data_IF_562003941327
#
_entry.id   IF_562003941327
#
_cell.length_a   1.000
_cell.length_b   1.000
_cell.length_c   1.000
_cell.angle_alpha   90.00
_cell.angle_beta   90.00
_cell.angle_gamma   90.00
#
_symmetry.space_group_name_H-M   'P 1'
#
loop_
_entity.id
_entity.type
_entity.pdbx_description
1 polymer ?
#
# COMPACT_ATOMS: atom_id res chain seq x y z
N UNK A 1 18.04 6.77 57.56
CA UNK A 1 17.43 7.22 56.35
C UNK A 1 18.75 6.62 54.85
N UNK A 2 18.71 4.75 55.06
CA UNK A 2 19.23 4.04 54.35
C UNK A 2 18.56 3.42 53.17
N UNK A 3 17.55 3.56 53.12
CA UNK A 3 16.86 2.78 51.98
C UNK A 3 15.85 3.19 51.17
N UNK A 4 15.80 4.32 50.77
CA UNK A 4 14.74 5.10 49.97
C UNK A 4 15.83 4.87 48.37
N UNK A 5 16.78 4.78 48.42
CA UNK A 5 17.38 5.11 47.13
C UNK A 5 16.92 3.59 46.13
N UNK A 6 16.30 2.27 47.45
CA UNK A 6 16.10 1.46 45.94
C UNK A 6 15.27 0.87 45.44
N UNK A 7 14.54 1.50 45.31
CA UNK A 7 12.96 1.52 44.66
C UNK A 7 12.70 2.32 43.04
N UNK A 8 13.96 3.58 43.10
CA UNK A 8 13.92 3.83 41.95
C UNK A 8 14.43 2.81 40.48
N UNK A 9 15.09 2.16 40.96
CA UNK A 9 15.81 1.31 39.81
C UNK A 9 14.98 0.46 38.69
N UNK A 10 14.27 -0.12 39.55
CA UNK A 10 12.73 -0.94 39.02
C UNK A 10 12.13 -0.17 37.74
N UNK A 11 12.33 0.85 37.62
CA UNK A 11 11.01 1.61 36.60
C UNK A 11 11.89 1.71 35.22
N UNK A 12 12.82 1.50 35.25
CA UNK A 12 13.28 1.99 33.63
C UNK A 12 13.68 0.64 32.82
N UNK A 13 13.26 -0.35 33.09
CA UNK A 13 12.99 -1.74 32.02
C UNK A 13 11.84 -1.80 31.06
N UNK A 14 11.24 -0.30 30.69
CA UNK A 14 10.29 -0.41 29.40
C UNK A 14 11.26 -0.69 28.44
N UNK A 15 11.82 -1.58 27.76
CA UNK A 15 11.88 -2.08 27.01
C UNK A 15 11.21 -2.96 25.96
N UNK A 16 10.40 -1.88 25.47
CA UNK A 16 9.69 -2.48 24.71
C UNK A 16 10.11 -2.84 23.52
N UNK A 17 9.99 -4.00 23.16
CA UNK A 17 10.81 -3.91 21.69
C UNK A 17 10.58 -3.23 20.52
N UNK A 18 10.65 -1.60 20.14
CA UNK A 18 10.70 -0.76 19.31
C UNK A 18 10.87 -1.85 17.67
N UNK A 19 9.50 -2.11 17.27
CA UNK A 19 10.09 -2.96 15.95
C UNK A 19 9.82 -1.44 15.12
N UNK A 20 10.40 -1.31 14.56
CA UNK A 20 10.45 0.10 13.67
C UNK A 20 10.10 -0.42 12.38
N UNK A 21 9.41 0.09 11.50
CA UNK A 21 8.39 0.01 10.03
C UNK A 21 9.83 0.70 9.20
N UNK A 22 9.69 -0.53 8.41
CA UNK A 22 10.83 -0.34 7.41
C UNK A 22 10.17 -0.15 6.06
N UNK A 23 10.18 1.07 5.47
CA UNK A 23 9.49 2.13 4.45
C UNK A 23 10.21 1.26 2.82
N UNK A 24 9.30 0.83 2.32
CA UNK A 24 9.50 0.99 0.61
C UNK A 24 10.32 2.69 0.64
N UNK A 25 10.68 2.23 -0.54
CA UNK A 25 12.36 3.58 -1.37
C UNK A 25 11.68 3.76 -2.30
N UNK A 26 11.40 5.31 -2.81
CA UNK A 26 11.49 5.56 -4.28
C UNK A 26 12.27 6.45 -4.79
N UNK A 27 12.88 7.04 -5.89
CA UNK A 27 13.42 8.18 -6.40
C UNK A 27 12.36 8.74 -6.75
N UNK A 28 11.20 8.86 -6.93
CA UNK A 28 9.98 9.85 -7.14
C UNK A 28 9.29 10.22 -6.05
N UNK A 29 9.07 11.41 -6.20
CA UNK A 29 7.90 11.81 -4.85
C UNK A 29 6.49 12.34 -5.84
N UNK A 30 5.41 11.54 -5.40
CA UNK A 30 4.22 11.88 -5.81
C UNK A 30 3.48 12.94 -5.32
N UNK A 31 3.09 12.72 -3.66
CA UNK A 31 2.78 13.44 -2.61
C UNK A 31 3.72 13.82 -2.11
N UNK A 32 4.25 15.22 -1.27
CA UNK A 32 5.20 15.51 -0.39
C UNK A 32 4.33 15.83 0.63
N UNK A 33 3.34 16.30 1.12
CA UNK A 33 2.61 16.46 2.15
C UNK A 33 1.18 16.34 2.25
N UNK A 34 0.98 16.08 3.09
CA UNK A 34 -0.52 15.91 3.75
C UNK A 34 -0.40 16.57 5.20
N UNK A 35 -1.43 17.09 5.25
CA UNK A 35 -2.42 17.89 6.61
C UNK A 35 -2.86 16.99 7.23
N UNK A 36 -3.73 17.34 8.59
CA UNK A 36 -4.99 16.47 9.39
C UNK A 36 -4.92 14.91 8.51
N UNK A 37 -3.56 14.41 9.31
CA UNK A 37 -3.09 12.74 9.29
C UNK A 37 -3.32 12.49 10.55
N UNK A 38 -4.26 10.92 10.54
CA UNK A 38 -3.73 9.99 11.42
C UNK A 38 -2.75 8.64 10.58
N UNK A 39 -1.76 8.53 11.49
CA UNK A 39 -0.79 7.29 10.89
C UNK A 39 -1.65 5.84 11.33
N UNK A 40 -1.51 4.86 10.63
CA UNK A 40 -1.96 4.01 10.93
C UNK A 40 0.06 2.93 10.60
N UNK A 41 0.03 2.28 11.52
CA UNK A 41 1.68 1.08 11.29
C UNK A 41 0.91 0.01 11.05
N UNK A 42 2.00 -0.82 9.78
CA UNK A 42 2.09 -2.23 10.54
C UNK A 42 3.19 -3.01 10.20
N UNK A 43 3.37 -3.17 10.91
CA UNK A 43 4.61 -3.87 11.47
C UNK A 43 4.74 -5.47 10.60
N UNK A 44 5.79 -5.75 10.35
CA UNK A 44 6.20 -6.89 9.95
C UNK A 44 7.01 -8.18 11.42
N UNK A 45 6.17 -8.56 11.30
CA UNK A 45 6.43 -9.83 12.42
C UNK A 45 6.50 -11.31 11.86
N UNK A 46 7.37 -12.20 12.50
CA UNK A 46 7.51 -13.51 12.53
C UNK A 46 7.10 -14.46 13.67
N UNK A 47 6.43 -15.22 13.57
CA UNK A 47 6.16 -15.89 14.20
C UNK A 47 5.86 -17.60 14.02
N UNK A 48 7.26 -18.39 14.36
CA UNK A 48 8.13 -19.68 13.69
C UNK A 48 8.17 -19.37 11.90
N UNK A 49 7.19 -20.32 11.05
CA UNK A 49 7.52 -20.04 9.76
C UNK A 49 6.55 -19.09 9.32
N UNK A 50 5.78 -18.24 9.96
CA UNK A 50 4.48 -17.39 9.44
C UNK A 50 4.84 -16.05 9.59
N UNK A 51 4.15 -15.27 8.64
CA UNK A 51 4.62 -13.72 8.42
C UNK A 51 3.23 -13.81 8.75
N UNK A 52 3.56 -11.86 10.03
CA UNK A 52 1.97 -11.64 10.76
C UNK A 52 2.26 -10.41 10.19
N UNK A 53 1.22 -9.68 9.48
CA UNK A 53 1.09 -8.05 9.89
C UNK A 53 0.39 -7.68 10.74
N UNK A 54 1.22 -6.86 12.14
CA UNK A 54 0.86 -6.61 13.09
C UNK A 54 0.79 -5.27 12.98
N UNK A 55 -1.18 -5.19 12.71
CA UNK A 55 -1.71 -3.33 12.25
C UNK A 55 -1.91 -2.82 14.05
N UNK A 56 -0.99 -1.61 13.89
CA UNK A 56 -1.31 -0.76 15.41
C UNK A 56 -2.69 0.36 14.80
N UNK A 57 -3.63 0.06 15.12
CA UNK A 57 -4.59 1.19 15.16
C UNK A 57 -5.27 2.21 16.43
N UNK A 58 -4.04 2.06 16.79
CA UNK A 58 -4.46 3.20 18.31
C UNK A 58 -4.80 4.63 18.06
N UNK A 59 -4.08 5.05 16.85
CA UNK A 59 -4.34 6.14 16.53
C UNK A 59 -4.99 6.60 14.77
N UNK A 60 -5.73 5.66 15.22
CA UNK A 60 -6.61 6.01 13.75
C UNK A 60 -8.30 7.19 13.52
N UNK A 61 -8.16 8.25 13.35
CA UNK A 61 -9.13 9.16 13.65
C UNK A 61 -9.84 9.11 12.29
N UNK A 62 -11.29 8.45 11.71
CA UNK A 62 -11.81 8.72 10.70
C UNK A 62 -11.90 9.51 10.11
N UNK A 63 -12.07 10.74 10.45
CA UNK A 63 -12.25 12.16 10.11
C UNK A 63 -11.08 12.65 8.95
N UNK A 64 -10.02 12.23 9.51
CA UNK A 64 -8.67 12.62 9.11
C UNK A 64 -8.24 11.93 7.62
N UNK A 65 -7.33 12.36 7.31
CA UNK A 65 -6.28 11.97 5.79
C UNK A 65 -5.61 10.36 7.04
N UNK A 66 -5.25 9.17 6.49
CA UNK A 66 -4.87 8.02 6.73
C UNK A 66 -3.71 8.11 5.89
N UNK A 67 -2.42 8.09 7.08
CA UNK A 67 -0.98 7.57 5.98
C UNK A 67 -1.22 6.17 6.57
N UNK A 68 -1.06 5.23 6.15
CA UNK A 68 -0.53 3.64 5.96
C UNK A 68 0.90 3.74 5.75
N UNK A 69 1.47 3.61 7.03
CA UNK A 69 3.13 3.31 7.08
C UNK A 69 2.98 1.74 7.06
N UNK A 70 3.81 1.13 6.38
CA UNK A 70 4.04 -0.49 6.44
C UNK A 70 5.03 -1.22 5.75
N UNK A 71 5.17 -2.12 6.81
CA UNK A 71 6.67 -2.99 6.37
C UNK A 71 7.19 -3.36 5.08
N UNK A 72 7.96 -2.72 4.54
CA UNK A 72 8.15 -3.16 2.77
C UNK A 72 8.37 -4.50 2.15
N UNK A 73 8.65 -5.79 3.88
CA UNK A 73 8.80 -7.19 3.37
C UNK A 73 7.79 -7.68 3.52
N UNK A 74 6.35 -6.97 3.74
CA UNK A 74 5.20 -7.84 4.05
C UNK A 74 4.93 -8.03 2.77
N UNK A 75 4.60 -9.45 2.45
CA UNK A 75 4.08 -10.03 1.77
C UNK A 75 2.70 -9.51 1.16
N UNK A 76 1.76 -9.33 -0.09
CA UNK A 76 0.33 -8.82 -0.12
C UNK A 76 -0.73 -9.69 0.63
N UNK A 77 -0.47 -11.18 0.06
CA UNK A 77 -1.59 -11.71 0.76
C UNK A 77 -1.19 -11.40 1.87
N UNK A 78 -0.81 -11.04 2.57
CA UNK A 78 -0.71 -10.84 4.50
C UNK A 78 -1.15 -9.12 5.27
N UNK A 79 -0.76 -8.72 3.90
CA UNK A 79 -0.90 -7.02 4.11
C UNK A 79 -2.02 -6.42 3.68
N UNK A 80 -2.58 -6.64 2.43
CA UNK A 80 -3.76 -6.29 1.42
C UNK A 80 -5.07 -7.11 2.12
N UNK A 81 -5.33 -7.94 2.90
CA UNK A 81 -6.71 -8.47 4.17
C UNK A 81 -6.45 -7.17 5.03
N UNK A 82 -5.38 -6.78 5.60
CA UNK A 82 -5.88 -5.64 6.77
C UNK A 82 -5.70 -4.59 6.41
N UNK A 83 -5.43 -4.11 5.02
CA UNK A 83 -5.66 -3.13 4.69
C UNK A 83 -7.35 -2.89 3.98
N UNK A 84 -7.53 -4.02 3.13
CA UNK A 84 -9.02 -4.21 3.19
C UNK A 84 -10.00 -3.74 4.47
N UNK A 85 -9.63 -4.21 5.86
CA UNK A 85 -10.40 -4.18 6.48
C UNK A 85 -10.23 -3.34 6.96
N UNK A 86 -9.58 -1.79 7.28
CA UNK A 86 -9.35 -0.97 7.44
C UNK A 86 -10.33 0.29 6.14
N UNK A 87 -9.77 0.17 5.43
CA UNK A 87 -10.78 0.48 3.82
C UNK A 87 -12.27 0.56 4.71
N UNK A 88 -12.93 -0.40 4.74
CA UNK A 88 -14.12 -1.34 4.68
C UNK A 88 -14.51 -0.31 5.86
N UNK A 89 -14.13 -0.48 7.36
CA UNK A 89 -14.35 0.71 8.62
C UNK A 89 -14.14 1.74 8.28
N UNK A 90 -13.45 2.48 7.27
CA UNK A 90 -13.20 3.97 7.12
C UNK A 90 -14.95 4.81 6.52
N UNK A 91 -15.15 3.89 5.38
CA UNK A 91 -16.13 3.77 4.17
C UNK A 91 -17.69 3.67 4.83
N UNK A 92 -17.56 2.99 6.15
CA UNK A 92 -18.86 2.14 6.81
C UNK A 92 -19.28 3.40 7.72
N UNK A 93 -18.20 4.29 8.69
CA UNK A 93 -18.46 4.65 8.99
C UNK A 93 -19.18 6.39 8.69
N UNK A 94 -20.58 5.86 8.57
CA UNK A 94 -21.42 7.47 7.67
C UNK A 94 -21.80 8.37 8.89
N UNK A 95 -21.20 8.25 9.76
CA UNK A 95 -21.91 9.10 11.06
C UNK A 95 -20.90 10.01 11.35
N UNK A 96 -19.83 9.64 11.13
CA UNK A 96 -17.85 10.71 11.45
C UNK A 96 -17.12 10.92 9.83
N UNK A 97 -18.04 10.47 8.82
CA UNK A 97 -17.10 10.43 7.49
C UNK A 97 -16.68 11.66 6.98
N UNK A 98 -15.72 11.89 6.65
CA UNK A 98 -15.18 13.43 6.08
C UNK A 98 -15.28 12.79 4.52
N UNK A 99 -15.98 13.33 3.58
CA UNK A 99 -15.29 12.40 2.29
C UNK A 99 -14.49 13.40 1.28
N UNK A 100 -13.68 14.79 2.11
CA UNK A 100 -12.28 14.79 1.54
C UNK A 100 -11.00 14.11 2.01
N UNK A 101 -11.86 13.49 3.02
CA UNK A 101 -10.24 12.77 4.00
C UNK A 101 -10.23 11.77 2.66
N UNK A 102 -8.89 11.68 2.59
CA UNK A 102 -8.07 10.45 1.76
C UNK A 102 -7.14 9.46 2.47
N UNK A 103 -6.49 8.11 1.67
CA UNK A 103 -5.74 7.26 2.06
C UNK A 103 -4.80 7.34 1.21
N UNK A 104 -3.48 7.28 1.99
CA UNK A 104 -2.43 7.12 1.33
C UNK A 104 -1.42 6.55 2.38
N UNK A 105 -0.43 5.42 0.77
CA UNK A 105 0.92 4.89 1.28
C UNK A 105 1.77 5.59 1.75
N UNK A 106 2.69 5.59 2.86
CA UNK A 106 4.16 6.05 2.74
C UNK A 106 5.37 5.29 2.20
N UNK A 107 6.07 5.80 1.61
CA UNK A 107 7.51 5.41 1.27
C UNK A 107 8.74 6.73 1.95
N UNK A 108 9.39 5.93 1.71
CA UNK A 108 10.98 7.28 1.57
C UNK A 108 11.21 7.88 0.44
N UNK A 109 11.45 8.72 -0.19
CA UNK A 109 11.72 9.46 -1.09
C UNK A 109 13.49 9.64 -0.87
N UNK A 110 13.94 8.95 -1.60
CA UNK A 110 15.70 8.27 -1.49
C UNK A 110 16.54 9.58 -2.02
N UNK A 111 15.89 10.45 -3.13
CA UNK A 111 16.55 11.83 -3.54
C UNK A 111 16.17 12.80 -2.54
N UNK A 112 14.66 13.09 -1.97
CA UNK A 112 14.42 14.03 -1.02
C UNK A 112 15.03 14.03 0.04
N UNK A 113 15.39 13.14 0.48
CA UNK A 113 15.53 12.46 1.94
C UNK A 113 14.16 12.84 2.96
N UNK A 114 12.90 12.72 2.09
CA UNK A 114 11.74 12.91 3.07
C UNK A 114 10.57 11.80 2.87
N UNK A 115 9.46 11.57 3.59
CA UNK A 115 8.74 11.11 3.34
C UNK A 115 8.02 11.53 1.91
N UNK A 116 7.14 10.41 1.28
CA UNK A 116 6.33 10.78 0.55
C UNK A 116 5.52 10.06 0.32
N UNK A 117 4.22 10.35 -0.19
CA UNK A 117 3.23 9.49 -0.14
C UNK A 117 2.01 9.28 -1.37
N UNK A 118 1.77 8.08 -1.85
CA UNK A 118 0.77 7.92 -2.78
C UNK A 118 -0.53 7.41 -2.76
N UNK A 119 -1.42 8.35 -2.90
CA UNK A 119 -3.14 7.97 -3.21
C UNK A 119 -3.21 6.71 -3.25
N UNK A 120 -4.35 5.92 -2.62
CA UNK A 120 -5.41 5.22 -2.92
C UNK A 120 -7.08 4.89 -2.57
N UNK A 121 -7.18 6.37 -2.32
CA UNK A 121 -8.65 6.31 -1.24
C UNK A 121 -9.38 5.53 -2.25
N UNK A 122 -9.51 5.88 -3.53
CA UNK A 122 -10.14 5.08 -4.48
C UNK A 122 -9.83 3.75 -4.82
N UNK A 123 -8.86 3.03 -4.28
CA UNK A 123 -8.30 1.38 -4.44
C UNK A 123 -9.16 0.74 -4.12
N UNK A 124 -10.49 -0.24 -4.68
CA UNK A 124 -11.08 -1.48 -4.45
C UNK A 124 -10.17 -2.86 -4.40
N UNK A 125 -9.83 -3.82 -3.74
CA UNK A 125 -8.44 -4.69 -3.83
C UNK A 125 -9.87 -5.93 -3.78
N UNK A 126 -9.47 -6.76 -4.31
CA UNK A 126 -9.68 -8.20 -4.88
C UNK A 126 -8.68 -9.03 -4.48
N UNK A 127 -9.02 -10.30 -3.70
CA UNK A 127 -8.13 -11.32 -3.60
C UNK A 127 -8.54 -12.59 -4.64
N UNK A 128 -9.11 -12.20 -5.30
CA UNK A 128 -9.59 -13.08 -6.39
C UNK A 128 -9.20 -13.34 -8.14
N UNK A 129 -9.37 -13.92 -8.84
CA UNK A 129 -8.89 -13.98 -9.98
C UNK A 129 -10.05 -13.08 -10.66
N UNK A 130 -9.41 -11.99 -11.85
CA UNK A 130 -10.28 -11.40 -12.65
C UNK A 130 -10.94 -11.86 -13.88
N UNK A 131 -12.19 -11.31 -13.63
CA UNK A 131 -13.44 -12.16 -14.64
C UNK A 131 -12.35 -12.15 -16.14
N UNK A 132 -12.73 -13.45 -16.65
CA UNK A 132 -12.18 -13.67 -18.34
C UNK A 132 -12.13 -12.85 -18.85
N UNK A 133 -13.58 -11.66 -18.74
CA UNK A 133 -13.55 -10.48 -20.02
C UNK A 133 -12.68 -9.31 -19.65
N UNK A 134 -12.26 -9.65 -18.64
CA UNK A 134 -11.10 -8.37 -18.09
C UNK A 134 -9.65 -8.38 -19.45
N UNK A 135 -9.47 -7.54 -19.45
CA UNK A 135 -7.64 -7.28 -20.01
C UNK A 135 -7.13 -7.08 -18.81
N UNK A 136 -5.88 -7.96 -18.73
CA UNK A 136 -5.05 -7.88 -17.95
C UNK A 136 -3.90 -7.36 -17.92
N UNK A 137 -3.28 -6.64 -17.37
CA UNK A 137 -2.29 -6.10 -16.92
C UNK A 137 -1.46 -7.09 -15.44
N UNK A 138 -0.28 -8.25 -16.10
CA UNK A 138 -0.10 -8.94 -15.06
C UNK A 138 1.19 -8.66 -14.35
N UNK A 139 1.56 -7.96 -12.90
CA UNK A 139 2.73 -7.75 -12.03
C UNK A 139 3.37 -8.76 -11.48
N UNK A 140 4.19 -9.40 -12.09
CA UNK A 140 5.13 -10.76 -11.59
C UNK A 140 6.25 -10.41 -10.53
N UNK A 141 6.16 -10.73 -8.78
CA UNK A 141 6.81 -11.26 -7.87
C UNK A 141 8.41 -11.50 -8.67
N UNK A 142 9.28 -10.43 -8.61
CA UNK A 142 10.87 -10.71 -8.48
C UNK A 142 11.23 -10.03 -9.86
N UNK A 143 10.07 -9.48 -10.63
CA UNK A 143 10.33 -8.55 -11.78
C UNK A 143 10.31 -6.68 -12.01
N UNK A 144 10.61 -6.69 -12.98
CA UNK A 144 10.60 -4.96 -13.27
C UNK A 144 9.32 -4.71 -13.87
N UNK A 145 9.33 -5.49 -15.20
CA UNK A 145 8.37 -5.70 -16.23
C UNK A 145 7.27 -6.32 -15.93
N UNK A 146 6.19 -6.07 -16.79
CA UNK A 146 4.73 -6.46 -16.58
C UNK A 146 4.10 -7.53 -17.64
N UNK A 147 3.46 -8.28 -17.27
CA UNK A 147 2.78 -8.84 -18.70
C UNK A 147 1.41 -8.55 -19.01
N UNK A 148 1.22 -8.01 -20.61
CA UNK A 148 0.03 -7.63 -21.09
C UNK A 148 0.11 -8.35 -22.32
N UNK A 149 -1.23 -9.22 -22.52
CA UNK A 149 -1.55 -10.17 -23.55
C UNK A 149 -0.41 -11.06 -24.27
N UNK A 150 0.23 -12.01 -23.22
CA UNK A 150 1.40 -12.52 -22.97
C UNK A 150 2.82 -11.96 -23.87
N UNK A 151 3.04 -10.60 -23.64
CA UNK A 151 3.81 -9.80 -23.86
C UNK A 151 4.40 -9.54 -22.66
N UNK A 152 5.67 -9.77 -22.22
CA UNK A 152 6.65 -8.76 -21.10
C UNK A 152 7.21 -7.20 -21.82
N UNK A 153 6.37 -6.55 -21.43
CA UNK A 153 6.58 -4.68 -21.63
C UNK A 153 7.22 -3.71 -19.92
N UNK A 154 7.55 -2.97 -20.52
CA UNK A 154 8.07 -1.81 -19.38
C UNK A 154 6.73 -1.82 -18.93
N UNK A 155 6.52 -0.66 -17.89
CA UNK A 155 5.15 -0.11 -16.86
C UNK A 155 4.81 0.84 -17.80
N UNK A 156 6.01 1.26 -18.05
CA UNK A 156 5.96 3.21 -19.02
C UNK A 156 5.06 3.57 -19.94
N UNK A 157 4.60 1.46 -20.87
CA UNK A 157 4.54 1.38 -22.10
C UNK A 157 2.96 0.77 -21.66
N UNK A 158 2.85 0.40 -20.86
CA UNK A 158 1.12 0.00 -20.67
C UNK A 158 0.15 1.43 -22.03
N UNK A 159 0.07 2.38 -21.27
CA UNK A 159 -0.89 2.91 -22.31
C UNK A 159 -0.66 2.55 -23.99
N UNK A 160 0.59 2.68 -24.31
CA UNK A 160 0.79 2.21 -25.44
C UNK A 160 0.70 1.26 -26.27
N UNK A 161 0.89 0.41 -25.55
CA UNK A 161 0.32 -0.93 -25.62
C UNK A 161 -1.30 -1.43 -26.24
N UNK A 162 -1.73 -0.98 -24.99
CA UNK A 162 -3.46 -0.65 -24.99
C UNK A 162 -3.60 -0.04 -25.86
N UNK A 163 -3.95 1.13 -26.84
CA UNK A 163 -4.28 1.69 -27.53
C UNK A 163 -4.01 1.15 -28.64
N UNK A 164 -2.95 0.83 -29.21
CA UNK A 164 -2.33 -0.31 -30.32
C UNK A 164 -3.33 -1.26 -30.67
N UNK A 165 -3.73 -1.74 -29.94
CA UNK A 165 -4.88 -2.93 -29.79
C UNK A 165 -5.99 -2.40 -30.26
N UNK A 166 -6.38 -3.51 -31.44
CA UNK A 166 -7.63 -3.01 -32.30
C UNK A 166 -9.00 -4.07 -31.25
N UNK A 167 -9.26 -3.77 -30.73
CA UNK A 167 -10.45 -4.65 -29.73
C UNK A 167 -11.80 -4.03 -30.39
N UNK A 168 -13.18 -5.20 -30.65
CA UNK A 168 -14.00 -5.64 -30.96
C UNK A 168 -15.04 -4.59 -30.31
N UNK A 169 -14.58 -5.04 -29.16
CA UNK A 169 -15.25 -4.13 -27.87
C UNK A 169 -13.94 -3.70 -26.66
N UNK A 170 -13.88 -2.71 -26.70
CA UNK A 170 -13.10 -2.26 -25.37
C UNK A 170 -13.43 -3.04 -24.63
N UNK A 171 -12.48 -4.56 -23.51
CA UNK A 171 -12.39 -4.57 -22.56
C UNK A 171 -12.10 -3.78 -21.34
N UNK A 172 -12.74 -3.71 -20.15
CA UNK A 172 -12.20 -3.06 -18.87
C UNK A 172 -10.53 -3.36 -18.45
N UNK A 173 -9.41 -2.73 -18.42
CA UNK A 173 -8.22 -2.84 -18.52
C UNK A 173 -8.42 -3.23 -16.95
N UNK A 174 -7.76 -4.34 -16.51
CA UNK A 174 -7.20 -4.28 -14.85
C UNK A 174 -6.28 -4.45 -14.40
N UNK A 175 -5.28 -4.87 -13.75
CA UNK A 175 -4.27 -4.43 -12.77
C UNK A 175 -4.40 -5.81 -11.68
N UNK A 176 -3.39 -7.05 -11.98
CA UNK A 176 -3.59 -8.02 -10.82
C UNK A 176 -1.54 -8.05 -10.71
N UNK A 177 -1.87 -7.99 -9.18
CA UNK A 177 -0.38 -8.09 -8.84
C UNK A 177 -0.02 -9.61 -8.00
N UNK A 178 1.01 -10.18 -8.19
CA UNK A 178 1.16 -11.28 -7.55
C UNK A 178 1.17 -11.17 -6.15
N UNK A 179 0.17 -12.05 -5.89
CA UNK A 179 -0.34 -12.36 -3.65
C UNK A 179 1.42 -12.37 -2.88
N UNK A 180 2.20 -12.94 -3.65
CA UNK A 180 3.61 -12.99 -3.43
C UNK A 180 4.51 -11.66 -3.00
N UNK A 181 4.13 -10.98 -3.92
CA UNK A 181 5.48 -10.11 -3.92
C UNK A 181 5.27 -9.23 -2.85
N UNK A 182 6.24 -8.48 -2.52
CA UNK A 182 6.68 -7.53 -1.35
C UNK A 182 5.83 -6.35 -1.55
N UNK A 183 5.29 -5.70 -0.34
CA UNK A 183 4.59 -4.63 -0.10
C UNK A 183 6.02 -3.75 -1.25
N UNK A 184 7.22 -3.59 -0.79
CA UNK A 184 8.30 -2.82 -1.62
C UNK A 184 7.96 -2.53 -2.88
N UNK A 185 7.83 -4.45 -3.63
CA UNK A 185 7.60 -4.20 -4.92
C UNK A 185 6.39 -3.49 -5.34
N UNK A 186 5.18 -3.45 -4.78
CA UNK A 186 3.72 -3.24 -5.03
C UNK A 186 3.83 -1.45 -5.03
N UNK A 187 4.63 -0.81 -4.02
CA UNK A 187 4.89 0.54 -4.11
C UNK A 187 5.16 1.20 -5.17
N UNK A 188 6.58 0.32 -5.60
CA UNK A 188 7.30 0.44 -7.08
C UNK A 188 6.48 0.41 -7.93
N UNK A 189 5.66 -0.11 -8.22
CA UNK A 189 4.68 -0.32 -9.42
C UNK A 189 3.21 0.97 -9.32
N UNK A 190 3.34 1.00 -8.02
CA UNK A 190 1.92 2.10 -7.74
C UNK A 190 2.35 3.03 -8.00
N UNK A 191 3.64 3.61 -7.21
CA UNK A 191 4.39 5.12 -8.18
C UNK A 191 4.27 5.33 -9.84
N UNK A 192 5.03 4.01 -10.33
CA UNK A 192 4.80 3.87 -11.81
C UNK A 192 3.48 3.83 -12.56
N UNK A 193 2.60 3.16 -11.67
CA UNK A 193 1.27 3.37 -12.83
C UNK A 193 0.68 4.99 -12.61
N UNK A 194 1.19 5.43 -11.33
CA UNK A 194 0.67 6.85 -11.55
C UNK A 194 1.04 8.12 -11.95
N UNK A 195 2.31 7.60 -12.33
CA UNK A 195 3.13 8.53 -12.91
C UNK A 195 3.46 8.28 -14.53
N UNK A 196 2.82 7.29 -14.86
CA UNK A 196 3.33 6.80 -16.57
C UNK A 196 1.60 6.49 -17.33
N UNK A 197 0.78 5.81 -16.26
CA UNK A 197 -0.56 5.06 -16.55
C UNK A 197 -1.63 5.77 -16.04
N UNK A 198 -1.55 6.69 -15.35
CA UNK A 198 -2.89 7.13 -14.46
C UNK A 198 -2.48 8.75 -14.32
N UNK A 199 -2.42 9.77 -14.66
CA UNK A 199 -2.80 10.79 -13.65
C UNK A 199 -3.91 11.68 -13.34
N UNK A 200 -4.82 10.63 -14.00
CA UNK A 200 -6.22 10.78 -13.30
C UNK A 200 -7.08 9.25 -13.10
N UNK A 201 -6.94 9.09 -12.04
CA UNK A 201 -7.25 8.00 -11.00
C UNK A 201 -8.47 7.45 -10.77
N UNK A 202 -9.53 8.07 -11.42
CA UNK A 202 -11.04 7.98 -11.44
C UNK A 202 -11.72 6.59 -12.02
N UNK A 203 -11.02 6.22 -13.24
CA UNK A 203 -11.50 5.41 -13.57
C UNK A 203 -10.65 3.75 -13.43
N UNK A 204 -9.75 3.27 -12.60
CA UNK A 204 -9.52 2.22 -12.63
C UNK A 204 -9.25 1.99 -11.07
N UNK A 205 -10.76 1.87 -10.56
CA UNK A 205 -10.25 1.43 -8.57
C UNK A 205 -10.35 0.11 -8.03
N UNK A 206 -10.15 -0.93 -9.15
CA UNK A 206 -10.27 -2.17 -8.61
C UNK A 206 -8.63 -2.83 -9.06
N UNK A 207 -8.23 -3.11 -8.08
CA UNK A 207 -6.43 -3.92 -7.75
C UNK A 207 -6.79 -5.07 -7.81
N UNK A 208 -6.44 -6.19 -8.07
CA UNK A 208 -6.41 -7.98 -8.11
C UNK A 208 -5.27 -8.17 -6.92
N UNK A 209 -5.49 -9.21 -6.43
CA UNK A 209 -4.18 -9.69 -5.44
C UNK A 209 -4.33 -11.42 -5.69
N UNK A 210 -3.38 -11.90 -6.92
CA UNK A 210 -4.02 -13.06 -6.89
C UNK A 210 -2.58 -13.91 -7.04
#
# INVERSE_FOLDING_TARGET
MKYLSLFIICLLFSCGKKEDVLLPKSNITIVKDVQDLSPIYIFFKKEGKDTIADVNRKSSIISTNWIFNIDKRLPLKVVIPEVMKLQEKKRADSAHKNENAENYYSYADSIGKNLAFVPFTKVYYKMERPNKDNFVVYFKKGRKQVFMGNREIKTTQILQNFYSIKFQKVPDLVFVFDKNMSYEEYIRYKILLHKYVTSNLDRLPVEFIF
#
